data_IF_442970623225
#
_entry.id   IF_442970623225
#
_cell.length_a   1.000
_cell.length_b   1.000
_cell.length_c   1.000
_cell.angle_alpha   90.00
_cell.angle_beta   90.00
_cell.angle_gamma   90.00
#
_symmetry.space_group_name_H-M   'P 1'
#
loop_
_entity.id
_entity.type
_entity.pdbx_description
1 polymer ?
#
# COMPACT_ATOMS: atom_id res chain seq x y z
N UNK A 1 -19.48 -4.30 -2.42
CA UNK A 1 -18.98 -4.99 -2.71
C UNK A 1 -18.80 -5.76 -3.66
N UNK A 2 -18.31 -5.68 -4.90
CA UNK A 2 -18.20 -7.11 -5.69
C UNK A 2 -17.81 -8.50 -5.11
N UNK A 3 -18.21 -9.29 -5.78
CA UNK A 3 -17.81 -10.99 -5.47
C UNK A 3 -16.36 -11.04 -5.24
N UNK A 4 -15.62 -9.98 -6.65
CA UNK A 4 -14.71 -10.44 -6.77
C UNK A 4 -13.66 -9.17 -5.34
N UNK A 5 -14.27 -8.19 -5.42
CA UNK A 5 -13.66 -7.18 -4.16
C UNK A 5 -14.01 -7.72 -3.10
N UNK A 6 -15.01 -8.88 -2.36
CA UNK A 6 -14.60 -9.47 -0.93
C UNK A 6 -13.34 -10.84 -1.25
N UNK A 7 -13.35 -11.31 -2.53
CA UNK A 7 -12.84 -12.35 -2.61
C UNK A 7 -11.28 -12.19 -2.16
N UNK A 8 -11.02 -11.06 -3.03
CA UNK A 8 -9.49 -10.40 -2.88
C UNK A 8 -9.59 -9.93 -1.14
N UNK A 9 -10.36 -9.18 -0.50
CA UNK A 9 -10.47 -8.60 0.59
C UNK A 9 -10.17 -9.57 1.50
N UNK A 10 -10.59 -10.58 1.63
CA UNK A 10 -10.70 -11.85 2.49
C UNK A 10 -9.14 -12.76 2.44
N UNK A 11 -9.04 -13.03 1.20
CA UNK A 11 -7.53 -13.43 1.17
C UNK A 11 -6.01 -12.30 1.16
N UNK A 12 -6.45 -11.08 1.21
CA UNK A 12 -5.11 -10.17 1.42
C UNK A 12 -5.28 -9.75 2.93
N UNK A 13 -6.49 -9.71 3.98
CA UNK A 13 -6.42 -9.19 4.97
C UNK A 13 -5.51 -10.23 6.35
N UNK A 14 -4.92 -10.92 5.98
CA UNK A 14 -3.73 -11.78 6.73
C UNK A 14 -3.39 -11.38 6.88
N UNK A 15 -2.59 -10.48 5.60
CA UNK A 15 -1.21 -9.53 5.53
C UNK A 15 -1.24 -8.09 6.46
N UNK A 16 -2.51 -7.68 6.59
CA UNK A 16 -2.17 -6.60 7.62
C UNK A 16 -2.53 -7.07 8.86
N UNK A 17 -1.75 -6.31 9.48
CA UNK A 17 -1.70 -6.51 11.47
C UNK A 17 -1.21 -5.07 12.08
N UNK A 18 -1.79 -4.88 13.38
CA UNK A 18 -1.12 -3.90 14.16
C UNK A 18 0.04 -3.71 13.70
N UNK A 19 1.06 -4.20 13.20
CA UNK A 19 2.63 -3.63 13.73
C UNK A 19 3.35 -3.20 12.06
N UNK A 20 2.00 -3.49 11.16
CA UNK A 20 2.80 -3.02 9.68
C UNK A 20 1.05 -2.01 8.81
N UNK A 21 0.33 -1.64 10.02
CA UNK A 21 -0.80 -1.10 9.46
C UNK A 21 -0.64 0.21 9.49
N UNK A 22 0.06 1.24 10.47
CA UNK A 22 0.55 2.31 10.44
C UNK A 22 1.52 2.63 9.28
N UNK A 23 2.24 2.04 9.21
CA UNK A 23 3.10 2.33 8.46
C UNK A 23 2.39 2.26 6.72
N UNK A 24 1.73 1.28 6.60
CA UNK A 24 1.26 0.89 5.38
C UNK A 24 0.55 2.41 4.98
N UNK A 25 -0.68 3.16 5.73
CA UNK A 25 -1.22 4.22 5.41
C UNK A 25 0.14 5.24 5.41
N UNK A 26 0.64 5.39 6.53
CA UNK A 26 1.88 6.29 5.70
C UNK A 26 2.38 6.83 4.31
N UNK A 27 2.94 5.02 4.42
CA UNK A 27 3.60 5.16 3.05
C UNK A 27 2.90 5.41 1.66
N UNK A 28 1.34 4.94 1.62
CA UNK A 28 0.19 5.49 1.15
C UNK A 28 -0.29 6.82 1.06
N UNK A 29 0.25 7.73 1.89
CA UNK A 29 -0.21 8.98 1.80
C UNK A 29 1.07 9.66 1.59
N UNK A 30 2.47 8.81 1.84
CA UNK A 30 3.26 10.06 1.47
C UNK A 30 3.47 9.71 -0.07
N UNK A 31 3.05 8.47 -0.96
CA UNK A 31 3.30 8.13 -2.48
C UNK A 31 1.70 9.36 -3.49
N UNK A 32 0.57 9.61 -2.28
CA UNK A 32 -0.30 10.36 -3.01
C UNK A 32 -0.05 12.04 -2.78
N UNK A 33 0.58 12.21 -1.60
CA UNK A 33 1.71 13.41 -1.68
C UNK A 33 2.12 14.31 -2.89
N UNK A 34 3.18 13.01 -2.95
CA UNK A 34 4.17 12.89 -3.83
C UNK A 34 3.85 12.95 -5.31
N UNK A 35 2.52 12.19 -5.69
CA UNK A 35 1.43 12.15 -6.98
C UNK A 35 0.91 13.32 -7.29
N UNK A 36 0.47 14.23 -6.17
CA UNK A 36 0.09 15.13 -5.93
C UNK A 36 0.61 16.82 -6.48
N UNK A 37 2.40 16.50 -5.79
CA UNK A 37 3.10 17.88 -5.97
C UNK A 37 3.71 17.10 -7.75
N UNK A 38 3.17 16.64 -8.75
CA UNK A 38 3.39 16.49 -9.65
C UNK A 38 4.86 15.46 -9.82
N UNK A 39 5.59 14.84 -9.39
CA UNK A 39 6.55 13.97 -9.20
C UNK A 39 6.33 12.73 -10.50
N UNK A 40 7.11 11.90 -10.64
CA UNK A 40 7.44 10.93 -11.56
C UNK A 40 6.59 9.80 -10.89
N UNK A 41 5.42 9.96 -11.61
CA UNK A 41 4.60 8.54 -10.52
C UNK A 41 5.34 7.51 -11.07
N UNK A 42 5.97 6.91 -12.33
CA UNK A 42 6.85 5.11 -12.41
C UNK A 42 7.70 5.44 -11.03
N UNK A 43 8.61 6.67 -10.58
CA UNK A 43 9.50 6.28 -9.53
C UNK A 43 8.61 6.51 -8.12
N UNK A 44 7.84 6.95 -8.16
CA UNK A 44 7.19 7.39 -6.65
C UNK A 44 6.35 5.56 -6.69
N UNK A 45 5.71 5.15 -7.43
CA UNK A 45 5.55 3.25 -7.47
C UNK A 45 6.47 2.82 -7.62
N UNK A 46 7.99 2.87 -7.71
CA UNK A 46 8.82 2.11 -7.70
C UNK A 46 9.15 1.98 -6.16
N UNK A 47 9.54 3.15 -5.93
CA UNK A 47 9.39 3.14 -4.34
C UNK A 47 8.93 2.58 -3.59
N UNK A 48 7.36 3.05 -3.61
CA UNK A 48 6.22 2.48 -2.87
C UNK A 48 5.93 1.18 -2.99
N UNK A 49 6.25 0.41 -4.23
CA UNK A 49 6.16 -1.14 -4.08
C UNK A 49 7.43 -2.20 -3.26
N UNK A 50 8.65 -1.10 -2.96
CA UNK A 50 9.55 -1.51 -2.58
C UNK A 50 9.14 -1.42 -0.98
N UNK A 51 8.74 -0.75 -0.64
CA UNK A 51 8.66 0.02 1.04
C UNK A 51 7.47 -1.56 1.41
N UNK A 52 6.15 -1.45 0.32
CA UNK A 52 5.08 -2.08 0.78
C UNK A 52 5.74 -3.75 0.67
N UNK A 53 6.66 -4.25 0.07
CA UNK A 53 7.37 -5.66 0.11
C UNK A 53 7.24 -5.75 1.66
N UNK A 54 7.99 -4.88 1.93
CA UNK A 54 9.09 -5.07 3.83
C UNK A 54 7.50 -5.31 5.20
N UNK A 55 6.94 -4.31 4.34
CA UNK A 55 5.59 -4.26 5.56
C UNK A 55 4.54 -5.26 5.40
N UNK A 56 4.38 -6.02 4.14
CA UNK A 56 3.44 -7.00 4.18
C UNK A 56 4.53 -8.40 4.13
N UNK A 57 5.45 -8.10 4.78
CA UNK A 57 6.22 -9.47 4.95
C UNK A 57 6.55 -9.32 6.94
N UNK A 58 6.20 -8.57 7.33
CA UNK A 58 6.01 -8.70 9.18
C UNK A 58 4.98 -9.20 9.67
#
# INVERSE_FOLDING_TARGET
MTIGEQNFATRFAPFINERNIMGLMDELSEAQQHIEQNVNAKMVFFDFSLKMIVLLKQ
#
